data_IF_692921670485
#
_entry.id   IF_692921670485
#
_cell.length_a   1.000
_cell.length_b   1.000
_cell.length_c   1.000
_cell.angle_alpha   90.00
_cell.angle_beta   90.00
_cell.angle_gamma   90.00
#
_symmetry.space_group_name_H-M   'P 1'
#
loop_
_entity.id
_entity.type
_entity.pdbx_description
1 polymer ?
#
# COMPACT_ATOMS: atom_id res chain seq x y z
N UNK A 1 -16.85 3.08 17.95
CA UNK A 1 -16.45 3.92 16.36
C UNK A 1 -15.34 2.91 15.92
N UNK A 2 -15.35 1.98 14.96
CA UNK A 2 -14.33 1.06 14.50
C UNK A 2 -13.38 2.03 13.95
N UNK A 3 -11.94 1.58 14.50
CA UNK A 3 -10.75 2.19 13.45
C UNK A 3 -10.35 1.08 12.50
N UNK A 4 -10.03 1.23 11.03
CA UNK A 4 -9.24 1.03 10.31
C UNK A 4 -8.07 1.04 9.90
N UNK A 5 -7.62 0.32 8.94
CA UNK A 5 -5.95 0.49 8.84
C UNK A 5 -5.99 -0.04 7.21
N UNK A 6 -4.96 1.19 6.75
CA UNK A 6 -4.53 0.80 5.11
C UNK A 6 -3.61 -0.62 4.70
N UNK A 7 -4.39 -1.70 4.20
CA UNK A 7 -3.12 -2.86 3.61
C UNK A 7 -3.07 -2.40 2.42
N UNK A 8 -2.02 -2.57 1.93
CA UNK A 8 -1.52 -2.29 0.55
C UNK A 8 -0.63 -2.93 -0.23
N UNK A 9 -0.76 -4.04 -1.33
CA UNK A 9 0.35 -3.81 -2.11
C UNK A 9 0.15 -3.74 -3.42
N UNK A 10 1.67 -3.76 -4.55
CA UNK A 10 1.62 -3.37 -5.73
C UNK A 10 2.63 -4.76 -6.34
N UNK A 11 2.25 -4.68 -7.45
CA UNK A 11 2.71 -5.43 -8.81
C UNK A 11 3.27 -4.32 -9.86
N UNK A 12 4.40 -4.86 -10.47
CA UNK A 12 5.05 -4.09 -11.35
C UNK A 12 5.73 -4.62 -12.33
N UNK A 13 4.83 -5.05 -13.83
CA UNK A 13 5.45 -5.58 -14.38
C UNK A 13 5.64 -4.57 -16.16
N UNK A 14 6.85 -4.78 -16.46
CA UNK A 14 7.23 -4.18 -17.57
C UNK A 14 7.39 -5.62 -18.79
N UNK A 15 7.07 -4.51 -19.85
CA UNK A 15 7.10 -5.04 -21.44
C UNK A 15 8.89 -6.25 -20.96
N UNK A 16 8.82 -7.17 -21.24
CA UNK A 16 10.06 -8.00 -21.18
C UNK A 16 10.87 -8.35 -20.12
N UNK A 17 9.79 -8.03 -18.68
CA UNK A 17 10.81 -8.50 -17.58
C UNK A 17 9.18 -9.73 -16.45
N UNK A 18 9.75 -10.30 -15.96
CA UNK A 18 8.74 -11.03 -14.88
C UNK A 18 7.94 -10.04 -14.13
N UNK A 19 6.95 -10.23 -13.61
CA UNK A 19 5.73 -9.43 -13.33
C UNK A 19 6.10 -9.52 -11.18
N UNK A 20 6.95 -8.45 -10.85
CA UNK A 20 7.17 -8.17 -9.11
C UNK A 20 6.34 -7.95 -8.90
N UNK A 21 5.51 -8.84 -8.20
CA UNK A 21 4.54 -8.72 -6.87
C UNK A 21 5.68 -8.17 -5.38
N UNK A 22 4.89 -6.86 -4.57
CA UNK A 22 5.24 -6.81 -3.73
C UNK A 22 4.00 -7.73 -2.61
N UNK A 23 4.82 -8.31 -1.42
CA UNK A 23 3.63 -8.77 -0.10
C UNK A 23 2.83 -7.85 0.33
N UNK A 24 2.08 -8.18 0.84
CA UNK A 24 0.99 -6.80 1.62
C UNK A 24 1.94 -6.15 2.23
N UNK A 25 1.75 -5.09 2.63
CA UNK A 25 2.31 -3.95 3.70
C UNK A 25 1.36 -4.14 4.31
N UNK A 26 1.28 -3.20 5.83
CA UNK A 26 0.25 -2.13 6.48
C UNK A 26 0.22 -0.97 6.96
N UNK A 27 -0.03 -0.02 6.60
CA UNK A 27 0.10 1.39 6.97
C UNK A 27 -0.45 1.94 8.10
N UNK A 28 0.30 2.45 9.28
CA UNK A 28 -0.10 2.91 10.74
C UNK A 28 -1.12 3.86 10.25
N UNK A 29 -2.44 4.19 9.96
CA UNK A 29 -2.89 5.31 10.03
C UNK A 29 -3.55 5.54 11.37
N UNK A 30 -3.22 6.04 11.95
CA UNK A 30 -3.94 6.76 13.25
C UNK A 30 -5.36 7.23 12.82
N UNK A 31 -5.80 6.21 13.63
CA UNK A 31 -7.77 6.29 13.69
C UNK A 31 -8.56 7.09 12.18
N UNK A 32 -8.06 6.14 11.17
CA UNK A 32 -9.56 6.60 10.15
C UNK A 32 -10.38 5.33 10.24
N UNK A 33 -12.09 6.48 10.08
CA UNK A 33 -13.16 5.97 10.15
C UNK A 33 -13.00 4.97 8.73
N UNK A 34 -13.94 4.18 8.71
CA UNK A 34 -13.93 3.49 7.07
C UNK A 34 -13.89 4.32 5.80
N UNK A 35 -14.75 5.48 5.74
CA UNK A 35 -14.58 6.39 4.71
C UNK A 35 -12.91 7.20 4.60
N UNK A 36 -12.73 7.64 5.68
CA UNK A 36 -11.16 8.02 5.63
C UNK A 36 -10.47 6.88 5.52
N UNK A 37 -10.55 6.15 5.69
CA UNK A 37 -9.29 4.75 5.43
C UNK A 37 -9.77 4.54 3.72
N UNK A 38 -10.69 4.11 2.97
CA UNK A 38 -10.54 4.69 1.88
C UNK A 38 -9.95 5.55 0.72
N UNK A 39 -10.52 7.10 1.50
CA UNK A 39 -9.46 8.21 0.90
C UNK A 39 -8.40 8.37 1.13
N UNK A 40 -7.71 7.46 2.40
CA UNK A 40 -6.24 7.41 2.32
C UNK A 40 -5.52 6.44 1.22
N UNK A 41 -6.89 5.24 1.28
CA UNK A 41 -6.40 4.08 0.54
C UNK A 41 -6.19 4.53 -1.19
N UNK A 42 -6.46 5.07 -1.47
CA UNK A 42 -7.09 5.90 -3.35
C UNK A 42 -5.56 6.83 -2.87
N UNK A 43 -4.89 7.92 -1.93
CA UNK A 43 -4.10 8.72 -1.72
C UNK A 43 -2.36 7.82 -1.70
N UNK A 44 -2.46 6.50 -0.70
CA UNK A 44 -1.63 5.69 -0.85
C UNK A 44 -1.33 5.05 -2.80
N UNK A 45 -2.37 4.57 -3.21
CA UNK A 45 -1.96 3.66 -4.72
C UNK A 45 -2.38 5.21 -5.50
N UNK A 46 -2.29 6.32 -5.51
CA UNK A 46 -1.77 7.27 -6.40
C UNK A 46 -0.79 7.45 -5.92
N UNK A 47 0.28 7.71 -4.83
CA UNK A 47 1.54 8.14 -4.14
C UNK A 47 2.20 6.80 -5.05
N UNK A 48 2.19 5.65 -4.17
CA UNK A 48 3.12 4.82 -4.49
C UNK A 48 2.93 4.60 -6.46
N UNK A 49 2.02 4.30 -6.92
CA UNK A 49 2.10 4.54 -8.69
C UNK A 49 2.90 5.94 -9.13
N UNK A 50 2.75 6.96 -8.60
CA UNK A 50 3.77 7.98 -8.96
C UNK A 50 5.18 7.76 -8.47
N UNK A 51 5.25 7.09 -7.62
CA UNK A 51 6.85 6.38 -7.17
C UNK A 51 7.46 5.60 -7.96
N UNK A 52 6.14 4.63 -8.64
CA UNK A 52 7.17 3.38 -9.09
C UNK A 52 6.85 3.93 -10.55
N UNK A 53 6.34 4.49 -11.14
CA UNK A 53 6.82 5.59 -12.13
C UNK A 53 7.96 6.15 -12.39
N UNK A 54 8.14 6.94 -11.63
CA UNK A 54 9.17 7.82 -11.04
C UNK A 54 10.66 7.16 -11.15
N UNK A 55 10.73 5.70 -10.59
CA UNK A 55 11.84 4.93 -10.50
C UNK A 55 11.81 4.16 -12.07
N UNK A 56 10.77 3.87 -12.12
CA UNK A 56 10.69 3.07 -13.55
C UNK A 56 11.87 3.99 -14.81
N UNK A 57 11.34 4.92 -14.81
CA UNK A 57 11.65 6.02 -15.39
C UNK A 57 12.94 6.69 -15.34
N UNK A 58 13.73 6.10 -14.02
CA UNK A 58 15.05 6.50 -13.70
C UNK A 58 16.03 5.00 -14.49
N UNK A 59 15.10 4.23 -14.75
CA UNK A 59 15.89 3.02 -15.00
C UNK A 59 15.61 2.53 -16.12
N UNK A 60 15.28 3.55 -17.11
CA UNK A 60 14.54 3.36 -18.58
C UNK A 60 14.03 2.34 -18.69
N UNK A 61 13.17 1.86 -18.15
CA UNK A 61 11.69 0.84 -17.93
C UNK A 61 10.84 1.44 -19.38
N UNK A 62 10.52 0.61 -20.33
CA UNK A 62 9.69 0.86 -21.04
C UNK A 62 8.28 0.10 -20.89
N UNK A 63 7.12 1.44 -20.47
CA UNK A 63 5.70 1.01 -20.69
C UNK A 63 5.45 -0.42 -18.94
N UNK A 64 5.76 0.22 -18.11
CA UNK A 64 5.71 -0.29 -16.81
C UNK A 64 3.95 -0.42 -16.56
N UNK A 65 3.69 -1.21 -16.13
CA UNK A 65 1.88 -1.50 -16.10
C UNK A 65 2.31 -1.83 -14.41
N UNK A 66 1.47 -1.11 -13.66
CA UNK A 66 0.99 -1.11 -12.50
C UNK A 66 -0.08 -1.33 -11.96
N UNK A 67 0.02 -1.81 -10.90
CA UNK A 67 -1.17 -2.54 -9.93
C UNK A 67 -1.07 -2.36 -8.90
N UNK A 68 -1.96 -1.32 -8.48
CA UNK A 68 -1.48 -0.87 -6.79
C UNK A 68 -3.01 -1.58 -6.55
N UNK A 69 -3.02 -2.23 -5.19
CA UNK A 69 -4.21 -2.99 -4.56
C UNK A 69 -4.05 -2.52 -3.39
N UNK A 70 -5.23 -1.92 -2.59
CA UNK A 70 -5.48 -1.32 -1.41
C UNK A 70 -6.82 -2.02 -0.24
N UNK A 71 -6.63 -2.07 0.64
CA UNK A 71 -7.86 -2.62 1.07
C UNK A 71 -7.99 -2.53 2.64
N UNK A 72 -9.02 -1.81 3.57
CA UNK A 72 -9.30 -1.52 4.80
C UNK A 72 -9.64 -2.38 5.66
N UNK A 73 -8.87 -2.63 7.08
CA UNK A 73 -9.15 -3.55 7.58
C UNK A 73 -8.96 -2.96 8.99
N UNK A 74 -9.91 -3.74 9.78
CA UNK A 74 -9.99 -3.91 11.05
C UNK A 74 -9.09 -3.66 11.80
N UNK A 75 -8.81 -3.33 13.27
CA UNK A 75 -7.91 -3.51 14.38
C UNK A 75 -7.68 -5.08 14.52
N UNK A 76 -8.76 -5.86 14.67
CA UNK A 76 -8.23 -6.99 15.10
C UNK A 76 -7.78 -8.04 13.66
N UNK A 77 -8.19 -7.80 12.35
CA UNK A 77 -7.21 -8.18 11.52
C UNK A 77 -6.03 -7.85 11.69
N UNK A 78 -5.63 -5.93 11.75
CA UNK A 78 -4.68 -5.88 11.85
C UNK A 78 -3.50 -6.35 12.77
N UNK A 79 -3.97 -6.65 13.77
CA UNK A 79 -3.26 -7.41 15.20
C UNK A 79 -2.85 -9.06 14.52
N UNK A 80 -4.02 -9.15 13.82
CA UNK A 80 -3.69 -10.74 13.27
C UNK A 80 -2.96 -10.53 11.93
N UNK A 81 -2.82 -9.58 10.96
CA UNK A 81 -1.93 -9.57 10.35
C UNK A 81 -0.37 -9.55 10.43
N UNK A 82 -0.64 -8.58 11.50
CA UNK A 82 1.37 -8.55 11.72
C UNK A 82 1.60 -9.56 12.96
N UNK A 83 1.05 -10.32 13.50
CA UNK A 83 1.33 -11.52 14.05
C UNK A 83 1.91 -12.25 13.70
N UNK A 84 1.10 -12.78 11.79
CA UNK A 84 1.50 -13.48 10.75
C UNK A 84 2.48 -12.99 9.93
N UNK A 85 2.65 -11.84 9.44
CA UNK A 85 3.65 -11.33 8.72
C UNK A 85 4.81 -10.50 9.56
N UNK A 86 4.75 -10.70 10.51
CA UNK A 86 5.94 -9.97 11.52
C UNK A 86 6.03 -8.13 11.33
N UNK A 87 7.03 -7.79 11.70
CA UNK A 87 6.69 -5.87 12.00
C UNK A 87 7.18 -5.69 10.70
N UNK A 88 8.09 -6.38 9.80
CA UNK A 88 8.25 -5.48 8.57
C UNK A 88 7.50 -5.13 7.95
N UNK A 89 6.07 -6.10 7.84
CA UNK A 89 4.91 -5.91 7.30
C UNK A 89 4.63 -4.27 7.41
N UNK A 90 4.87 -3.97 8.50
CA UNK A 90 4.11 -2.23 8.80
C UNK A 90 4.98 -1.37 8.15
N UNK A 91 4.03 -0.43 7.87
CA UNK A 91 4.82 1.12 6.92
C UNK A 91 4.17 2.15 8.15
N UNK A 92 5.62 2.82 8.87
CA UNK A 92 5.01 3.98 9.95
C UNK A 92 5.04 5.36 8.61
N UNK A 93 4.10 5.92 8.27
CA UNK A 93 4.33 6.99 7.28
C UNK A 93 4.20 8.19 8.43
N UNK A 94 3.78 8.12 9.20
CA UNK A 94 4.01 9.34 10.30
C UNK A 94 2.81 10.54 9.95
N UNK A 95 2.13 9.85 9.02
CA UNK A 95 1.43 11.16 8.37
C UNK A 95 -0.35 10.81 8.88
N UNK A 96 -0.99 11.57 10.04
CA UNK A 96 -2.15 11.40 9.90
C UNK A 96 -2.70 12.05 8.25
N UNK A 97 -3.78 11.03 8.10
CA UNK A 97 -4.50 10.95 6.69
C UNK A 97 -6.00 11.59 7.54
N UNK A 98 -5.95 12.94 7.45
CA UNK A 98 -7.02 13.60 8.22
C UNK A 98 -8.02 13.87 7.01
#
# INVERSE_FOLDING_TARGET
MGFFYVVFSFCVSATGYEDHCQKEKLIDTQYLGLVSCYTGASSIERKTTEQILQEAKKNNVKDPKIEVKTRCVTSAESETFLKQRGPSALVITGKKYE
#
